data_IF_275644676034
#
_entry.id   IF_275644676034
#
_cell.length_a   1.000
_cell.length_b   1.000
_cell.length_c   1.000
_cell.angle_alpha   90.00
_cell.angle_beta   90.00
_cell.angle_gamma   90.00
#
_symmetry.space_group_name_H-M   'P 1'
#
loop_
_entity.id
_entity.type
_entity.pdbx_description
1 polymer ?
#
# COMPACT_ATOMS: atom_id res chain seq x y z
N UNK A 1 6.67 17.35 -20.81
CA UNK A 1 7.42 16.12 -20.04
C UNK A 1 8.69 17.65 -19.29
N UNK A 2 8.38 16.80 -18.10
CA UNK A 2 9.71 17.26 -17.15
C UNK A 2 10.76 17.05 -17.69
N UNK A 3 11.77 18.24 -17.45
CA UNK A 3 13.56 18.32 -17.85
C UNK A 3 14.00 16.84 -17.71
N UNK A 4 13.90 16.56 -16.50
CA UNK A 4 14.55 15.43 -16.39
C UNK A 4 13.62 14.27 -15.81
N UNK A 5 12.97 13.89 -16.46
CA UNK A 5 11.73 12.66 -16.30
C UNK A 5 12.36 11.45 -15.82
N UNK A 6 12.33 10.97 -14.76
CA UNK A 6 12.70 9.68 -14.67
C UNK A 6 14.03 9.53 -14.24
N UNK A 7 14.70 10.63 -14.08
CA UNK A 7 16.54 10.47 -14.13
C UNK A 7 16.66 10.90 -12.80
N UNK A 8 15.69 11.32 -11.84
CA UNK A 8 16.16 12.15 -10.53
C UNK A 8 16.13 11.18 -9.89
N UNK A 9 17.01 10.94 -8.64
CA UNK A 9 16.66 9.75 -7.25
C UNK A 9 16.76 10.57 -6.32
N UNK A 10 15.69 10.77 -5.46
CA UNK A 10 15.68 11.40 -3.87
C UNK A 10 15.65 9.82 -3.34
N UNK A 11 17.05 10.25 -2.59
CA UNK A 11 17.64 8.75 -1.54
C UNK A 11 17.24 8.74 -0.18
N UNK A 12 16.69 8.81 0.59
CA UNK A 12 16.49 8.88 1.96
C UNK A 12 17.86 8.24 2.84
N UNK A 13 18.94 7.58 2.46
CA UNK A 13 19.45 6.61 2.89
C UNK A 13 19.56 6.13 4.07
N UNK A 14 18.64 5.35 4.18
CA UNK A 14 17.90 4.76 5.55
C UNK A 14 17.75 5.81 7.16
N UNK A 15 18.36 6.82 6.59
CA UNK A 15 18.21 8.18 7.74
C UNK A 15 17.55 9.26 7.32
N UNK A 16 17.20 9.97 6.23
CA UNK A 16 15.93 10.43 6.18
C UNK A 16 15.17 10.09 5.42
N UNK A 17 13.59 10.90 5.67
CA UNK A 17 12.25 10.75 4.88
C UNK A 17 12.26 11.14 3.41
N UNK A 18 12.59 10.14 2.07
CA UNK A 18 12.66 10.46 0.83
C UNK A 18 12.21 11.62 0.13
N UNK A 19 10.47 11.47 0.37
CA UNK A 19 9.30 12.81 -0.16
C UNK A 19 8.37 12.98 1.17
N UNK A 20 8.24 14.09 1.41
CA UNK A 20 7.54 14.47 2.91
C UNK A 20 6.70 15.94 2.16
N UNK A 21 5.58 15.74 2.01
CA UNK A 21 4.54 16.88 2.07
C UNK A 21 3.45 17.19 3.37
N UNK A 22 4.58 18.17 4.54
CA UNK A 22 4.08 18.07 5.57
C UNK A 22 3.23 19.64 5.63
N UNK A 23 2.09 20.22 5.84
CA UNK A 23 1.75 20.98 5.30
C UNK A 23 1.67 22.22 3.96
N UNK A 24 1.82 21.20 3.12
CA UNK A 24 2.30 21.69 1.82
C UNK A 24 1.10 21.70 0.81
N UNK A 25 0.50 22.19 0.28
CA UNK A 25 -0.90 22.10 -0.56
C UNK A 25 -0.46 23.06 -1.90
N UNK A 26 -1.16 22.20 -3.33
CA UNK A 26 -1.19 22.67 -4.39
C UNK A 26 0.26 21.94 -5.16
N UNK A 27 0.89 21.20 -4.69
CA UNK A 27 2.66 20.83 -4.74
C UNK A 27 1.90 19.68 -6.16
N UNK A 28 3.25 19.94 -7.55
CA UNK A 28 3.16 18.46 -8.02
C UNK A 28 4.48 18.29 -7.90
N UNK A 29 4.81 17.01 -7.75
CA UNK A 29 5.79 16.18 -7.57
C UNK A 29 5.74 15.53 -8.65
N UNK A 30 6.93 15.09 -9.62
CA UNK A 30 6.93 14.44 -10.79
C UNK A 30 8.22 14.05 -11.64
N UNK A 31 8.29 12.87 -12.20
CA UNK A 31 8.85 12.53 -12.83
C UNK A 31 10.05 12.34 -12.14
N UNK A 32 10.50 11.43 -10.98
CA UNK A 32 11.42 11.06 -9.86
C UNK A 32 11.20 9.62 -10.13
N UNK A 33 12.52 9.59 -9.36
CA UNK A 33 12.60 8.12 -8.20
C UNK A 33 12.81 8.48 -6.74
N UNK A 34 12.07 8.06 -5.81
CA UNK A 34 12.57 8.09 -4.68
C UNK A 34 12.82 6.33 -3.44
N UNK A 35 13.85 6.45 -2.75
CA UNK A 35 13.49 5.01 -2.29
C UNK A 35 14.22 5.44 -0.59
N UNK A 36 14.90 4.17 0.23
CA UNK A 36 15.70 3.86 0.98
C UNK A 36 14.83 4.84 2.26
N UNK A 37 14.19 4.83 2.48
CA UNK A 37 13.29 5.99 3.55
C UNK A 37 13.68 5.69 4.93
N UNK A 38 14.22 6.21 5.81
CA UNK A 38 13.53 6.06 7.36
C UNK A 38 12.39 5.51 7.98
N UNK A 39 11.05 6.38 7.04
CA UNK A 39 10.10 6.05 7.61
C UNK A 39 8.80 5.60 6.12
N UNK A 40 8.15 6.36 5.44
CA UNK A 40 7.41 6.22 4.09
C UNK A 40 8.20 7.06 3.52
N UNK A 41 8.22 6.30 2.15
CA UNK A 41 9.33 6.92 0.73
C UNK A 41 8.11 8.05 -0.04
N UNK A 42 7.22 8.25 0.31
CA UNK A 42 6.25 9.54 -0.26
C UNK A 42 5.05 9.69 0.67
N UNK A 43 5.58 10.72 1.64
CA UNK A 43 4.43 10.82 2.72
C UNK A 43 3.52 12.48 2.21
N UNK A 44 2.29 12.05 2.15
CA UNK A 44 1.62 13.24 2.33
C UNK A 44 0.61 13.40 3.68
N UNK A 45 1.01 14.60 4.59
CA UNK A 45 0.64 14.76 5.84
C UNK A 45 -0.35 16.06 6.01
N UNK A 46 -1.41 15.91 6.50
CA UNK A 46 -1.90 17.17 6.86
C UNK A 46 -1.90 18.09 5.39
N UNK A 47 -1.87 18.12 4.74
CA UNK A 47 -1.70 18.65 2.85
C UNK A 47 -2.78 18.04 2.18
N UNK A 48 -3.03 19.26 1.04
CA UNK A 48 -4.34 18.90 -0.30
C UNK A 48 -3.96 19.65 -1.42
N UNK A 49 -4.65 18.97 -2.28
CA UNK A 49 -4.98 19.41 -3.52
C UNK A 49 -3.33 19.28 -3.99
N UNK A 50 -2.79 18.04 -3.83
CA UNK A 50 -1.57 17.30 -4.25
C UNK A 50 -1.75 16.71 -5.42
N UNK A 51 -0.38 16.63 -6.64
CA UNK A 51 -0.21 15.89 -7.77
C UNK A 51 1.03 14.69 -7.43
N UNK A 52 0.80 13.77 -7.06
CA UNK A 52 2.21 12.69 -7.04
C UNK A 52 1.73 12.21 -8.69
N UNK A 53 3.15 12.56 -9.86
CA UNK A 53 2.43 11.78 -11.26
C UNK A 53 4.16 11.26 -12.07
N UNK A 54 4.22 9.89 -12.22
CA UNK A 54 5.17 9.83 -12.85
C UNK A 54 6.28 9.18 -11.95
N UNK A 55 6.16 8.93 -10.89
CA UNK A 55 7.02 8.61 -9.54
C UNK A 55 7.30 7.39 -8.97
N UNK A 56 8.23 7.07 -9.15
CA UNK A 56 8.29 5.28 -8.74
C UNK A 56 9.00 5.32 -7.58
N UNK A 57 9.03 4.23 -6.45
CA UNK A 57 8.74 4.60 -5.17
C UNK A 57 9.06 3.31 -4.45
N UNK A 58 10.06 3.05 -4.04
CA UNK A 58 10.64 1.84 -2.95
C UNK A 58 11.48 1.75 -1.62
N UNK A 59 11.28 0.65 -0.55
CA UNK A 59 11.80 0.57 0.07
C UNK A 59 11.46 1.65 1.17
N UNK A 60 10.70 1.84 2.17
CA UNK A 60 10.50 2.19 3.30
C UNK A 60 10.96 1.27 4.36
N UNK A 61 11.05 2.46 5.32
CA UNK A 61 11.77 1.36 6.52
C UNK A 61 10.60 0.56 6.82
N UNK A 62 11.70 -0.76 7.37
CA UNK A 62 10.56 -1.71 7.60
C UNK A 62 10.30 -1.86 9.22
N UNK A 63 9.10 -0.73 9.48
CA UNK A 63 8.81 -0.67 10.44
C UNK A 63 6.70 -0.25 10.30
N UNK A 64 6.05 0.43 10.53
CA UNK A 64 5.01 0.96 10.16
C UNK A 64 5.10 2.09 9.15
N UNK A 65 5.53 1.94 7.88
CA UNK A 65 5.65 2.90 6.90
C UNK A 65 5.45 2.11 5.87
N UNK A 66 4.95 2.72 4.56
CA UNK A 66 4.17 2.76 3.55
C UNK A 66 5.29 3.64 2.47
N UNK A 67 4.95 2.73 1.32
CA UNK A 67 5.61 3.55 -0.49
C UNK A 67 5.15 4.68 -0.15
N UNK A 68 3.79 4.89 -0.40
CA UNK A 68 2.88 6.03 -1.09
C UNK A 68 1.37 5.89 0.25
N UNK A 69 1.86 7.11 1.37
CA UNK A 69 1.50 7.21 2.79
C UNK A 69 0.53 8.32 2.42
N UNK A 70 -0.51 8.42 2.60
CA UNK A 70 -1.56 9.41 2.95
C UNK A 70 -2.33 9.85 4.20
N UNK A 71 -2.10 10.86 4.79
CA UNK A 71 -2.41 10.65 5.91
C UNK A 71 -2.74 12.07 7.08
N UNK A 72 -3.52 11.94 8.10
CA UNK A 72 -3.76 13.26 9.17
C UNK A 72 -5.03 14.14 8.20
N UNK A 73 -5.78 13.83 7.63
CA UNK A 73 -6.37 14.66 6.70
C UNK A 73 -6.26 14.88 5.78
N UNK A 74 -5.21 14.78 4.97
CA UNK A 74 -4.61 15.28 3.74
C UNK A 74 -5.66 14.55 2.74
N UNK A 75 -6.15 15.40 1.64
CA UNK A 75 -7.17 14.89 0.89
C UNK A 75 -7.58 15.93 -0.24
N UNK A 76 -7.70 15.40 -1.46
CA UNK A 76 -8.06 15.87 -2.81
C UNK A 76 -6.78 15.59 -3.35
N UNK A 77 -5.86 14.45 -3.12
CA UNK A 77 -4.38 14.27 -3.98
C UNK A 77 -4.94 13.13 -5.07
N UNK A 78 -4.33 13.79 -6.20
CA UNK A 78 -3.83 13.08 -7.27
C UNK A 78 -2.55 12.13 -7.86
N UNK A 79 -2.83 10.52 -7.58
CA UNK A 79 -2.01 9.95 -8.02
C UNK A 79 -1.90 9.15 -9.11
N UNK A 80 -1.34 9.65 -10.06
CA UNK A 80 -1.20 9.25 -11.67
C UNK A 80 0.23 8.54 -12.65
N UNK A 81 -0.04 7.58 -12.95
CA UNK A 81 1.36 6.79 -13.51
C UNK A 81 2.41 6.26 -12.85
N UNK A 82 2.20 6.14 -11.28
CA UNK A 82 2.77 5.83 -10.41
C UNK A 82 3.44 4.65 -10.13
N UNK A 83 4.28 3.90 -9.71
CA UNK A 83 4.89 2.20 -9.54
C UNK A 83 5.37 2.25 -8.05
N UNK A 84 4.93 1.20 -6.94
CA UNK A 84 5.47 1.13 -6.20
C UNK A 84 5.64 -0.29 -5.70
N UNK A 85 7.46 -0.49 -5.22
CA UNK A 85 7.18 -2.08 -4.33
C UNK A 85 8.31 -1.84 -3.49
N UNK A 86 9.16 -3.16 -2.57
CA UNK A 86 9.94 -3.37 -1.97
C UNK A 86 9.14 -3.71 -0.53
N UNK A 87 10.31 -3.37 -0.01
CA UNK A 87 9.68 -3.02 2.01
C UNK A 87 8.77 -2.37 2.37
N UNK A 88 7.64 -2.26 2.74
CA UNK A 88 6.85 -1.73 3.18
C UNK A 88 5.91 -2.45 4.39
N UNK A 89 5.12 -1.65 5.43
CA UNK A 89 3.77 -2.65 5.69
C UNK A 89 2.91 -2.24 4.59
N UNK A 90 2.58 -1.21 3.68
CA UNK A 90 1.72 -1.44 2.76
C UNK A 90 2.40 -0.89 1.26
N UNK A 91 2.03 -1.16 0.19
CA UNK A 91 2.90 0.08 -0.84
C UNK A 91 1.70 1.01 -0.70
N UNK A 92 0.40 0.91 -1.11
CA UNK A 92 -0.21 2.30 -0.83
C UNK A 92 -1.41 2.19 0.52
N UNK A 93 -1.64 3.31 1.11
CA UNK A 93 -2.72 3.69 2.12
C UNK A 93 -3.29 4.95 2.49
N UNK A 94 -3.97 5.25 2.07
CA UNK A 94 -4.87 6.59 2.31
C UNK A 94 -5.50 6.24 4.10
N UNK A 95 -5.34 7.56 5.10
CA UNK A 95 -5.14 6.52 6.64
C UNK A 95 -5.65 8.32 7.19
N UNK A 96 -6.64 7.62 8.05
CA UNK A 96 -7.01 9.46 9.45
C UNK A 96 -7.97 10.20 8.90
N UNK A 97 -8.77 10.24 8.28
CA UNK A 97 -9.75 10.74 7.27
C UNK A 97 -9.21 11.38 5.98
N UNK A 98 -8.17 11.04 5.58
CA UNK A 98 -7.63 11.32 3.90
C UNK A 98 -8.15 11.14 2.75
N UNK A 99 -9.49 12.12 2.47
CA UNK A 99 -10.60 11.69 1.50
C UNK A 99 -10.08 11.98 0.71
N UNK A 100 -11.03 11.60 -0.76
CA UNK A 100 -11.25 12.23 -1.82
C UNK A 100 -9.81 12.10 -2.75
N UNK A 101 -9.27 11.12 -2.75
CA UNK A 101 -7.60 10.40 -2.89
C UNK A 101 -8.20 9.85 -4.32
N UNK A 102 -8.03 10.21 -5.36
CA UNK A 102 -7.49 9.07 -6.92
C UNK A 102 -6.03 9.15 -6.89
N UNK A 103 -6.09 7.32 -7.18
CA UNK A 103 -4.71 7.27 -7.52
C UNK A 103 -5.22 6.09 -8.94
N UNK A 104 -4.78 6.32 -10.20
CA UNK A 104 -4.93 5.99 -11.36
C UNK A 104 -3.53 5.60 -12.10
N UNK A 105 -3.83 4.34 -13.17
CA UNK A 105 -2.52 3.65 -13.52
C UNK A 105 -1.15 3.35 -12.40
N UNK A 106 -1.39 2.87 -11.79
CA UNK A 106 -0.83 1.91 -10.39
C UNK A 106 -0.10 0.70 -10.67
N UNK A 107 1.08 1.17 -10.87
CA UNK A 107 1.45 -0.58 -10.64
C UNK A 107 1.84 -1.18 -9.00
N UNK A 108 1.93 -1.53 -8.51
CA UNK A 108 2.47 -1.90 -7.34
C UNK A 108 2.80 -3.68 -7.07
N UNK A 109 3.64 -4.03 -5.85
CA UNK A 109 4.06 -4.65 -5.50
C UNK A 109 4.73 -5.14 -4.00
N UNK A 110 4.21 -5.80 -3.15
CA UNK A 110 4.54 -5.84 -1.91
C UNK A 110 5.72 -6.70 -1.77
N UNK A 111 6.82 -6.94 -0.94
CA UNK A 111 7.99 -7.65 -1.22
C UNK A 111 7.99 -7.99 0.39
N UNK A 112 8.12 -7.57 1.49
CA UNK A 112 8.11 -8.06 2.62
C UNK A 112 8.06 -6.89 3.51
N UNK A 113 7.68 -7.12 5.10
CA UNK A 113 8.05 -6.18 5.79
C UNK A 113 8.25 -7.36 7.44
N UNK A 114 8.52 -6.72 8.42
CA UNK A 114 8.96 -7.75 9.61
C UNK A 114 8.19 -7.28 10.71
N UNK A 115 7.80 -6.11 10.60
CA UNK A 115 6.82 -4.74 11.71
C UNK A 115 5.36 -5.89 12.09
N UNK A 116 4.60 -5.34 12.90
CA UNK A 116 3.73 -5.53 13.19
C UNK A 116 3.10 -4.80 12.35
N UNK A 117 1.26 -5.83 11.93
CA UNK A 117 0.01 -4.86 11.40
C UNK A 117 -0.43 -5.17 9.67
N UNK A 118 -1.59 -4.87 9.24
CA UNK A 118 -1.62 -5.51 8.13
C UNK A 118 -0.43 -4.76 6.70
N UNK A 119 -0.72 -6.31 6.08
CA UNK A 119 0.12 -6.63 4.93
C UNK A 119 -0.46 -6.44 3.46
N UNK A 120 -0.59 -5.18 2.53
CA UNK A 120 -1.18 -5.09 1.14
C UNK A 120 -0.24 -4.93 1.03
N UNK A 121 -0.47 -4.73 -0.62
CA UNK A 121 -0.14 -3.42 -1.91
C UNK A 121 -1.13 -2.70 -1.91
N UNK A 122 -2.13 -2.41 -1.91
CA UNK A 122 -3.19 -1.53 -1.26
C UNK A 122 -4.07 -1.66 -0.70
N UNK A 123 -4.44 -0.70 0.23
CA UNK A 123 -5.49 -0.43 1.14
C UNK A 123 -6.55 0.78 -0.13
N UNK A 124 -8.11 0.47 0.14
CA UNK A 124 -8.72 1.22 0.19
C UNK A 124 -9.70 2.10 0.79
N UNK A 125 -9.39 1.37 2.42
CA UNK A 125 -10.24 2.22 3.28
C UNK A 125 -8.92 1.99 4.53
N UNK A 126 -8.47 3.11 5.33
CA UNK A 126 -8.69 3.16 6.89
C UNK A 126 -9.19 4.61 7.24
N UNK A 127 -10.26 4.32 7.86
CA UNK A 127 -10.97 5.52 8.34
C UNK A 127 -10.90 7.02 7.54
N UNK A 128 -11.57 6.66 6.07
CA UNK A 128 -11.40 7.57 5.15
C UNK A 128 -12.66 7.35 4.53
N UNK A 129 -12.83 8.22 3.01
CA UNK A 129 -14.12 7.93 2.15
C UNK A 129 -13.61 8.89 1.14
N UNK A 130 -14.57 8.42 -0.16
CA UNK A 130 -13.94 8.57 -1.43
C UNK A 130 -12.90 8.73 -1.51
N UNK A 131 -12.28 7.73 -1.50
CA UNK A 131 -11.23 6.64 -2.81
C UNK A 131 -11.33 5.88 -3.87
N UNK A 132 -10.75 6.50 -5.07
CA UNK A 132 -10.80 6.34 -6.46
C UNK A 132 -9.88 5.68 -6.66
N UNK A 133 -9.84 4.44 -7.17
CA UNK A 133 -8.60 3.58 -7.60
C UNK A 133 -9.03 3.17 -8.82
N UNK A 134 -8.22 3.27 -9.74
CA UNK A 134 -8.75 3.12 -11.22
C UNK A 134 -7.38 2.22 -12.49
N UNK A 135 -7.84 1.61 -13.95
CA UNK A 135 -6.70 1.08 -14.05
C UNK A 135 -5.46 0.64 -13.53
N UNK A 136 -5.30 0.10 -12.38
CA UNK A 136 -4.28 -0.57 -11.21
C UNK A 136 -4.16 -1.68 -11.26
N UNK A 137 -2.63 -1.85 -11.21
CA UNK A 137 -2.36 -3.62 -11.30
C UNK A 137 -1.43 -3.76 -10.17
N UNK A 138 -1.82 -4.83 -9.09
CA UNK A 138 -1.40 -5.38 -8.36
C UNK A 138 -1.13 -6.22 -7.83
N UNK A 139 0.42 -6.71 -7.54
CA UNK A 139 0.67 -7.84 -7.33
C UNK A 139 1.46 -8.31 -5.91
N UNK A 140 2.25 -9.47 -5.56
CA UNK A 140 2.96 -9.87 -4.46
C UNK A 140 3.76 -10.67 -4.20
N UNK A 141 4.54 -10.07 -3.79
CA UNK A 141 6.55 -11.34 -4.06
C UNK A 141 6.66 -12.16 -2.72
N UNK A 142 6.67 -11.66 -1.69
CA UNK A 142 7.20 -11.65 -0.50
C UNK A 142 8.65 -11.86 -0.40
N UNK A 143 9.39 -11.63 -1.17
CA UNK A 143 10.95 -11.87 -1.54
C UNK A 143 11.53 -11.70 -0.63
N UNK A 144 11.65 -10.07 0.14
CA UNK A 144 12.42 -9.12 1.20
C UNK A 144 11.97 -10.05 2.61
N UNK A 145 10.91 -11.25 2.88
CA UNK A 145 10.75 -11.77 3.58
C UNK A 145 12.00 -12.56 3.86
N UNK A 146 12.41 -12.93 5.22
CA UNK A 146 13.34 -13.52 5.97
C UNK A 146 12.65 -14.68 6.51
N UNK A 147 13.68 -16.31 6.00
CA UNK A 147 13.15 -17.11 6.47
C UNK A 147 12.57 -17.52 7.95
N UNK A 148 13.48 -16.65 9.00
CA UNK A 148 13.38 -16.48 10.22
C UNK A 148 13.73 -14.92 10.53
N UNK A 149 12.69 -14.60 11.43
CA UNK A 149 12.87 -13.31 11.83
C UNK A 149 11.62 -12.87 13.53
N UNK A 150 12.30 -12.25 14.16
CA UNK A 150 11.42 -11.31 15.23
C UNK A 150 10.79 -10.36 14.69
N UNK A 151 9.10 -10.53 15.02
CA UNK A 151 8.30 -9.58 14.54
C UNK A 151 8.53 -8.57 15.58
N UNK A 152 9.00 -7.19 15.11
CA UNK A 152 8.93 -5.90 15.39
C UNK A 152 7.61 -5.25 15.50
N UNK A 153 7.47 -4.48 16.99
CA UNK A 153 6.62 -3.56 17.33
C UNK A 153 6.66 -1.92 17.63
N UNK A 154 6.18 -1.43 18.17
CA UNK A 154 5.96 0.04 18.40
C UNK A 154 6.56 -0.55 19.92
N UNK A 155 6.59 0.44 20.88
CA UNK A 155 7.00 0.00 22.42
C UNK A 155 6.05 0.31 23.05
N UNK A 156 5.61 -0.53 23.34
CA UNK A 156 4.08 -0.77 24.60
C UNK A 156 2.86 -0.95 23.76
N UNK A 157 3.03 -1.61 22.33
CA UNK A 157 1.99 -2.04 21.30
C UNK A 157 1.42 -3.22 21.95
N UNK A 158 0.06 -3.62 23.07
CA UNK A 158 -0.57 -4.48 23.10
C UNK A 158 -0.96 -6.10 22.34
N UNK A 159 0.13 -6.05 21.43
CA UNK A 159 -0.30 -6.89 20.78
C UNK A 159 0.35 -8.54 20.74
N UNK A 160 -0.23 -9.74 20.87
CA UNK A 160 0.48 -10.74 21.48
C UNK A 160 1.56 -11.60 20.65
N UNK A 161 1.63 -10.75 19.31
CA UNK A 161 2.79 -11.62 19.00
C UNK A 161 3.91 -10.76 18.99
N UNK A 162 3.77 -9.55 18.98
CA UNK A 162 5.15 -8.53 19.39
C UNK A 162 6.88 -9.40 19.87
N UNK A 163 7.09 -9.45 19.24
CA UNK A 163 8.94 -10.03 20.28
C UNK A 163 8.43 -11.75 19.57
N UNK A 164 7.62 -11.83 19.01
CA UNK A 164 8.14 -13.54 18.61
C UNK A 164 8.43 -13.70 17.47
N UNK A 165 9.07 -15.33 17.25
CA UNK A 165 9.86 -15.75 16.39
C UNK A 165 8.91 -16.40 15.50
N UNK A 166 8.85 -15.90 14.22
CA UNK A 166 8.30 -16.54 12.79
C UNK A 166 9.08 -16.99 11.92
N UNK A 167 8.80 -18.22 11.32
CA UNK A 167 9.73 -18.81 10.63
C UNK A 167 9.13 -19.38 8.77
N UNK A 168 9.43 -19.80 8.37
CA UNK A 168 9.06 -20.43 6.81
C UNK A 168 8.60 -18.75 6.04
N UNK A 169 9.09 -17.90 6.30
CA UNK A 169 8.78 -16.69 5.29
C UNK A 169 7.11 -16.31 5.91
N UNK A 170 6.91 -16.35 7.15
CA UNK A 170 5.65 -17.02 7.48
C UNK A 170 5.20 -14.90 7.87
N UNK A 171 4.12 -14.45 7.51
CA UNK A 171 3.81 -13.03 7.11
C UNK A 171 2.83 -12.79 8.45
N UNK A 172 2.97 -11.79 9.30
CA UNK A 172 1.84 -11.46 10.08
C UNK A 172 1.11 -10.58 9.48
N UNK A 173 -0.20 -10.61 9.55
CA UNK A 173 -1.41 -10.01 9.36
C UNK A 173 -1.33 -10.23 7.64
N UNK A 174 -1.32 -10.65 6.76
CA UNK A 174 -1.40 -10.71 5.52
C UNK A 174 -3.01 -10.17 4.80
N UNK A 175 -2.94 -9.30 4.08
CA UNK A 175 -4.61 -9.19 3.50
C UNK A 175 -4.65 -9.56 2.13
N UNK A 176 -5.26 -9.10 1.01
CA UNK A 176 -5.50 -9.01 -0.43
C UNK A 176 -4.31 -8.63 -0.94
N UNK A 177 -4.01 -8.37 -1.80
CA UNK A 177 -3.80 -6.89 -2.69
C UNK A 177 -4.41 -5.72 -2.83
N UNK A 178 -5.07 -6.28 -3.37
CA UNK A 178 -6.76 -5.02 -3.08
C UNK A 178 -7.34 -5.81 -1.72
N UNK A 179 -7.22 -4.31 -0.83
CA UNK A 179 -7.70 -5.00 0.35
C UNK A 179 -8.60 -3.77 1.23
N UNK A 180 -9.39 -3.51 1.98
CA UNK A 180 -9.82 -2.74 3.24
C UNK A 180 -9.02 -2.72 4.67
N UNK A 181 -8.51 -2.10 4.96
CA UNK A 181 -7.87 -2.17 6.54
C UNK A 181 -9.17 -1.98 7.82
N UNK A 182 -8.63 -1.36 8.46
CA UNK A 182 -9.10 -0.99 9.62
C UNK A 182 -9.74 0.12 9.48
N UNK A 183 -11.16 0.20 10.11
CA UNK A 183 -12.63 0.41 10.29
C UNK A 183 -12.51 1.09 11.58
N UNK A 184 -12.13 2.34 12.20
CA UNK A 184 -12.05 2.48 13.86
C UNK A 184 -12.95 3.25 14.44
N UNK A 185 -13.34 3.97 13.26
CA UNK A 185 -14.92 5.02 13.72
C UNK A 185 -16.10 4.76 13.84
N UNK A 186 -16.12 3.66 12.97
CA UNK A 186 -17.49 2.72 12.56
C UNK A 186 -18.60 3.33 11.81
N UNK A 187 -18.05 4.03 10.98
CA UNK A 187 -18.89 4.45 9.80
C UNK A 187 -18.05 3.25 8.74
N UNK A 188 -18.62 2.98 8.17
CA UNK A 188 -18.33 1.84 7.18
C UNK A 188 -18.65 2.49 5.71
N UNK A 189 -19.21 3.78 5.37
CA UNK A 189 -19.74 3.59 4.48
C UNK A 189 -18.20 4.25 3.48
N UNK A 190 -16.96 3.93 3.38
CA UNK A 190 -16.35 4.37 2.80
C UNK A 190 -16.40 5.01 1.35
N UNK A 191 -17.80 4.68 0.70
CA UNK A 191 -17.40 5.43 -1.02
C UNK A 191 -16.32 5.13 -2.03
N UNK A 192 -15.55 3.79 -1.18
CA UNK A 192 -14.54 3.64 -2.02
C UNK A 192 -14.75 2.89 -3.62
N UNK A 193 -14.01 3.12 -4.59
CA UNK A 193 -14.26 2.81 -5.99
C UNK A 193 -13.32 2.29 -6.23
N UNK A 194 -12.77 0.93 -6.91
CA UNK A 194 -12.02 0.16 -7.22
C UNK A 194 -12.36 -0.42 -8.91
N UNK A 195 -11.66 0.45 -9.92
CA UNK A 195 -12.28 0.02 -10.98
C UNK A 195 -11.04 -0.13 -12.17
N UNK A 196 -11.78 -1.11 -13.40
CA UNK A 196 -10.55 -1.27 -14.30
C UNK A 196 -9.34 -2.15 -13.48
N UNK A 197 -9.44 -2.75 -12.85
CA UNK A 197 -7.79 -3.19 -12.14
C UNK A 197 -7.40 -4.46 -11.84
N UNK A 198 -6.44 -4.38 -12.21
CA UNK A 198 -5.64 -6.21 -12.18
C UNK A 198 -5.04 -6.80 -10.58
N UNK A 199 -5.35 -7.61 -9.95
CA UNK A 199 -4.59 -8.47 -9.13
C UNK A 199 -4.21 -9.74 -9.42
N UNK A 200 -2.77 -9.66 -9.68
CA UNK A 200 -1.97 -11.29 -10.17
C UNK A 200 -1.59 -11.97 -8.99
N UNK A 201 -0.99 -13.02 -9.26
CA UNK A 201 0.15 -13.73 -8.27
C UNK A 201 0.42 -15.18 -9.44
N UNK A 202 2.10 -15.18 -9.28
CA UNK A 202 2.94 -15.97 -10.16
C UNK A 202 2.95 -17.01 -9.28
N UNK A 203 3.88 -17.91 -9.93
CA UNK A 203 4.42 -19.42 -9.13
C UNK A 203 5.65 -18.95 -8.27
N UNK A 204 6.12 -18.21 -8.41
CA UNK A 204 7.65 -17.99 -7.71
C UNK A 204 6.97 -16.98 -6.17
N UNK A 205 5.45 -16.57 -6.40
CA UNK A 205 5.24 -15.24 -5.43
C UNK A 205 5.00 -16.26 -4.48
N UNK A 206 5.84 -16.04 -2.78
CA UNK A 206 5.23 -16.63 -1.77
C UNK A 206 3.96 -15.91 -1.17
N UNK A 207 2.65 -15.76 -1.46
CA UNK A 207 1.21 -15.35 -1.18
C UNK A 207 0.52 -15.90 -0.26
N UNK A 208 0.87 -15.81 1.09
CA UNK A 208 0.06 -16.56 2.09
C UNK A 208 -1.37 -16.19 2.59
N UNK A 209 -2.03 -15.10 1.81
CA UNK A 209 -3.90 -15.29 2.12
C UNK A 209 -4.42 -15.75 0.71
N UNK A 210 -6.08 -15.93 1.45
CA UNK A 210 -6.65 -16.61 0.76
C UNK A 210 -7.83 -15.89 -0.35
N UNK A 211 -7.37 -14.62 -0.63
CA UNK A 211 -8.29 -13.54 -1.34
C UNK A 211 -7.06 -12.69 -2.24
N UNK A 212 -6.58 -12.90 -3.66
CA UNK A 212 -6.29 -11.57 -4.07
C UNK A 212 -7.17 -9.85 -3.89
N UNK A 213 -8.56 -9.87 -3.96
CA UNK A 213 -9.35 -9.27 -3.41
C UNK A 213 -10.24 -9.57 -2.18
N UNK A 214 -9.84 -8.53 -1.06
CA UNK A 214 -10.27 -8.67 0.40
C UNK A 214 -11.15 -7.33 0.48
N UNK A 215 -12.51 -7.30 0.06
CA UNK A 215 -13.24 -5.98 0.20
C UNK A 215 -14.60 -6.99 1.67
N UNK A 216 -14.18 -6.46 2.78
CA UNK A 216 -14.88 -6.89 3.67
C UNK A 216 -15.22 -5.71 4.57
N UNK A 217 -16.75 -5.91 5.47
CA UNK A 217 -16.66 -4.21 6.60
C UNK A 217 -16.88 -3.12 5.81
N UNK A 218 -17.06 -3.07 4.79
CA UNK A 218 -17.83 -1.87 4.10
C UNK A 218 -19.17 -1.94 3.95
N UNK A 219 -20.03 -0.96 4.59
CA UNK A 219 -21.19 -0.88 3.70
C UNK A 219 -21.63 -0.41 2.50
N UNK A 220 -20.31 0.09 1.73
CA UNK A 220 -20.36 0.77 0.09
C UNK A 220 -18.93 1.05 -0.18
N UNK A 221 -18.88 0.06 -1.26
CA UNK A 221 -17.71 -0.14 -2.57
C UNK A 221 -18.59 0.38 -3.48
N UNK A 222 -17.95 0.45 -4.61
CA UNK A 222 -18.15 -0.15 -5.98
C UNK A 222 -16.74 -0.65 -6.71
N UNK A 223 -17.22 -1.70 -7.43
CA UNK A 223 -16.08 -3.04 -7.90
C UNK A 223 -16.93 -2.59 -9.36
N UNK A 224 -15.94 -2.20 -10.27
CA UNK A 224 -16.32 -2.76 -11.42
C UNK A 224 -15.34 -3.08 -12.33
N UNK A 225 -15.06 -3.85 -13.45
CA UNK A 225 -14.03 -4.58 -14.33
C UNK A 225 -12.90 -5.20 -13.79
N UNK A 226 -12.90 -5.50 -12.99
CA UNK A 226 -11.59 -5.54 -11.84
C UNK A 226 -11.62 -7.45 -12.36
N UNK A 227 -10.37 -7.46 -12.48
CA UNK A 227 -9.98 -9.09 -12.77
C UNK A 227 -8.72 -9.56 -11.58
N UNK A 228 -8.49 -11.00 -11.47
CA UNK A 228 -7.53 -11.72 -10.43
C UNK A 228 -7.08 -12.89 -11.51
N UNK A 229 -5.88 -12.55 -11.27
CA UNK A 229 -5.04 -13.66 -12.29
C UNK A 229 -4.44 -14.51 -11.08
N UNK A 230 -4.24 -15.96 -11.01
CA UNK A 230 -4.11 -16.83 -10.21
C UNK A 230 -3.09 -18.04 -11.29
N UNK A 231 -1.47 -18.16 -10.86
CA UNK A 231 -1.14 -18.61 -11.61
C UNK A 231 -1.55 -20.43 -11.24
N UNK A 232 -1.89 -21.10 -12.83
CA UNK A 232 -2.63 -22.56 -12.58
C UNK A 232 -1.63 -23.39 -11.60
N UNK A 233 -2.01 -23.64 -10.88
CA UNK A 233 -1.06 -25.61 -9.63
C UNK A 233 0.20 -24.82 -8.99
N UNK A 234 0.06 -23.39 -8.60
CA UNK A 234 1.31 -22.97 -6.94
C UNK A 234 0.42 -22.93 -5.96
N UNK A 235 -1.04 -21.86 -6.39
CA UNK A 235 -1.71 -20.81 -5.25
C UNK A 235 -3.12 -21.59 -5.15
N UNK A 236 -2.97 -22.99 -4.97
CA UNK A 236 -4.57 -23.73 -4.25
C UNK A 236 -5.72 -23.61 -3.47
N UNK A 237 -4.95 -23.07 -2.65
CA UNK A 237 -6.15 -21.94 -2.10
C UNK A 237 -6.54 -20.76 -1.92
N UNK A 238 -6.01 -20.44 -2.56
CA UNK A 238 -6.12 -18.99 -3.34
C UNK A 238 -7.63 -19.01 -3.87
N UNK A 239 -8.21 -17.62 -3.90
CA UNK A 239 -9.19 -17.50 -4.73
C UNK A 239 -9.19 -15.89 -5.46
N UNK A 240 -9.94 -15.50 -5.76
CA UNK A 240 -9.85 -14.36 -6.81
C UNK A 240 -10.80 -13.11 -5.75
N UNK A 241 -11.72 -13.51 -4.95
CA UNK A 241 -12.60 -12.23 -4.73
C UNK A 241 -13.18 -13.32 -2.94
N UNK A 242 -12.54 -12.34 -1.97
CA UNK A 242 -13.09 -12.20 -0.98
C UNK A 242 -13.93 -10.87 -0.18
N UNK A 243 -15.83 -10.96 -0.76
CA UNK A 243 -16.36 -10.26 -0.57
C UNK A 243 -17.29 -10.60 0.31
N UNK A 244 -17.66 -9.51 1.83
CA UNK A 244 -18.41 -9.92 3.09
C UNK A 244 -18.79 -8.63 3.73
#
# INVERSE_FOLDING_TARGET
MALNDGKVLINGQGSNQAVHLLHNDWFVVQGLNACCSNADVVYISYSMHNIIRRVVAWDAADKNNMIFGIANGSSYTLLEDIAGFGVARKIFEPSGGSNYVTVRRFWGRWDGSHFVGPKMTLSLAYDNTDILVENSIGTWSGSAMKQTYTLACDPGTPYRLCGKTFTNYEVDQPQGIFSIDGITTGDKNARARLLGSIAYVQDTDRYPYSYLYLINRLDSISLENNVAYIKPGFHKNVRPFGLA
#
